data_IF_078542534543
#
_entry.id   IF_078542534543
#
_cell.length_a   1.000
_cell.length_b   1.000
_cell.length_c   1.000
_cell.angle_alpha   90.00
_cell.angle_beta   90.00
_cell.angle_gamma   90.00
#
_symmetry.space_group_name_H-M   'P 1'
#
loop_
_entity.id
_entity.type
_entity.pdbx_description
1 polymer ?
#
# COMPACT_ATOMS: atom_id res chain seq x y z
N UNK A 1 -14.98 -6.63 -18.75
CA UNK A 1 -15.70 -7.96 -17.80
C UNK A 1 -16.41 -7.15 -17.06
N UNK A 2 -17.72 -7.91 -16.35
CA UNK A 2 -18.43 -7.67 -14.84
C UNK A 2 -17.31 -7.80 -13.93
N UNK A 3 -17.67 -6.33 -12.70
CA UNK A 3 -16.64 -7.00 -11.64
C UNK A 3 -17.18 -8.51 -11.07
N UNK A 4 -16.41 -9.02 -10.11
CA UNK A 4 -16.35 -10.48 -9.75
C UNK A 4 -17.31 -10.29 -8.25
N UNK A 5 -18.69 -11.15 -8.19
CA UNK A 5 -19.47 -10.89 -7.51
C UNK A 5 -18.50 -11.72 -6.16
N UNK A 6 -18.64 -10.59 -4.92
CA UNK A 6 -18.67 -10.13 -3.15
C UNK A 6 -19.49 -10.63 -2.72
N UNK A 7 -19.27 -11.19 -1.27
CA UNK A 7 -20.27 -11.80 -0.32
C UNK A 7 -21.07 -10.33 -0.21
N UNK A 8 -22.17 -10.41 0.41
CA UNK A 8 -23.16 -9.46 0.50
C UNK A 8 -22.72 -8.82 1.51
N UNK A 9 -22.01 -9.43 2.67
CA UNK A 9 -21.27 -8.72 4.27
C UNK A 9 -20.16 -7.83 3.61
N UNK A 10 -19.86 -8.14 2.34
CA UNK A 10 -18.43 -7.67 2.01
C UNK A 10 -18.23 -6.03 1.05
N UNK A 11 -17.86 -5.17 1.30
CA UNK A 11 -17.89 -4.06 0.43
C UNK A 11 -16.60 -3.44 0.38
N UNK A 12 -15.79 -3.12 -1.13
CA UNK A 12 -15.02 -2.51 -1.26
C UNK A 12 -14.76 -1.40 -1.94
N UNK A 13 -14.19 -0.20 -1.29
CA UNK A 13 -13.75 0.92 -1.49
C UNK A 13 -12.45 1.12 -2.53
N UNK A 14 -13.18 0.91 -4.15
CA UNK A 14 -11.74 1.05 -4.51
C UNK A 14 -11.25 2.68 -4.68
N UNK A 15 -10.11 2.74 -4.39
CA UNK A 15 -9.46 4.17 -4.32
C UNK A 15 -8.67 4.55 -5.07
N UNK A 16 -8.44 6.12 -5.72
CA UNK A 16 -7.35 6.54 -6.40
C UNK A 16 -6.09 6.08 -5.98
N UNK A 17 -4.41 6.27 -7.04
CA UNK A 17 -3.66 5.67 -6.82
C UNK A 17 -2.86 6.48 -5.45
N UNK A 18 -3.27 7.87 -4.70
CA UNK A 18 -2.74 7.93 -3.39
C UNK A 18 -3.00 7.19 -2.06
N UNK A 19 -4.33 5.89 -2.20
CA UNK A 19 -4.49 5.55 -1.17
C UNK A 19 -4.96 4.15 -1.49
N UNK A 20 -4.47 3.29 -0.57
CA UNK A 20 -4.71 1.73 -0.75
C UNK A 20 -6.47 1.72 -0.41
N UNK A 21 -7.04 0.58 -1.77
CA UNK A 21 -8.43 -0.14 -1.33
C UNK A 21 -8.98 -0.01 0.27
N UNK A 22 -10.07 0.51 0.25
CA UNK A 22 -10.56 -0.26 1.64
C UNK A 22 -11.26 -1.86 1.85
N UNK A 23 -11.53 -2.55 2.31
CA UNK A 23 -12.59 -3.56 2.33
C UNK A 23 -13.58 -3.76 3.74
N UNK A 24 -14.51 -3.23 3.81
CA UNK A 24 -15.35 -3.03 4.81
C UNK A 24 -16.04 -4.02 4.61
N UNK A 25 -16.37 -4.82 6.06
CA UNK A 25 -17.17 -6.01 6.47
C UNK A 25 -18.64 -5.73 7.16
N UNK A 26 -19.52 -5.96 6.94
CA UNK A 26 -20.68 -5.92 7.96
C UNK A 26 -21.58 -6.85 7.79
N UNK A 27 -21.27 -7.22 9.28
CA UNK A 27 -22.20 -9.04 9.48
C UNK A 27 -23.40 -8.27 10.84
N UNK A 28 -24.53 -8.61 9.74
CA UNK A 28 -25.47 -8.11 10.46
C UNK A 28 -25.85 -9.66 11.61
N UNK A 29 -25.93 -10.74 11.20
CA UNK A 29 -26.18 -11.48 12.35
C UNK A 29 -24.95 -11.15 13.61
N UNK A 30 -23.47 -11.12 13.56
CA UNK A 30 -23.01 -10.74 14.96
C UNK A 30 -23.28 -9.51 15.24
N UNK A 31 -23.19 -8.09 14.83
CA UNK A 31 -23.52 -7.04 14.66
C UNK A 31 -21.75 -6.47 14.10
N UNK A 32 -20.97 -7.68 13.92
CA UNK A 32 -19.16 -7.22 13.44
C UNK A 32 -19.69 -6.43 12.96
N UNK A 33 -18.69 -5.08 12.51
CA UNK A 33 -18.23 -3.93 11.45
C UNK A 33 -16.41 -3.76 11.25
N UNK A 34 -15.95 -4.13 10.35
CA UNK A 34 -14.42 -4.18 10.00
C UNK A 34 -14.44 -3.53 9.12
N UNK A 35 -13.24 -3.06 8.98
CA UNK A 35 -12.35 -1.97 8.23
C UNK A 35 -10.99 -3.10 7.85
N UNK A 36 -10.63 -3.67 6.45
CA UNK A 36 -9.31 -3.72 6.08
C UNK A 36 -8.79 -2.24 5.43
N UNK A 37 -7.26 -2.26 6.22
CA UNK A 37 -6.98 -1.08 5.21
C UNK A 37 -7.46 0.78 5.54
N UNK A 38 -7.30 1.31 5.01
CA UNK A 38 -7.58 2.92 5.74
C UNK A 38 -7.40 4.17 4.52
N UNK A 39 -6.37 3.84 3.92
CA UNK A 39 -6.13 4.76 2.59
C UNK A 39 -5.26 5.85 3.64
N UNK A 40 -4.11 6.78 2.54
CA UNK A 40 -3.68 7.77 2.91
C UNK A 40 -4.06 8.80 3.68
N UNK A 41 -3.33 9.66 4.79
CA UNK A 41 -4.31 10.82 5.57
C UNK A 41 -4.98 11.99 4.91
N UNK A 42 -4.16 12.23 3.85
CA UNK A 42 -4.96 13.15 3.04
C UNK A 42 -6.37 13.07 2.81
N UNK A 43 -6.66 11.71 2.53
CA UNK A 43 -8.19 11.01 2.54
C UNK A 43 -8.58 10.84 3.57
N UNK A 44 -8.53 10.65 4.95
CA UNK A 44 -8.63 10.28 5.92
C UNK A 44 -9.97 10.57 6.32
N UNK A 45 -10.21 12.08 6.22
CA UNK A 45 -11.48 12.93 5.87
C UNK A 45 -12.78 12.17 5.55
N UNK A 46 -12.20 11.76 3.90
CA UNK A 46 -13.18 11.35 2.73
C UNK A 46 -13.43 9.47 3.37
N UNK A 47 -12.16 8.95 3.52
CA UNK A 47 -12.20 7.55 4.32
C UNK A 47 -13.33 7.38 5.91
N UNK A 48 -13.24 8.11 6.38
CA UNK A 48 -14.42 8.55 7.53
C UNK A 48 -15.93 8.52 7.00
N UNK A 49 -16.11 9.81 5.93
CA UNK A 49 -17.35 9.64 5.26
C UNK A 49 -18.02 8.43 4.85
N UNK A 50 -16.78 7.64 3.67
CA UNK A 50 -17.24 6.93 3.03
C UNK A 50 -17.68 4.99 4.01
N UNK A 51 -16.93 5.49 4.94
CA UNK A 51 -17.14 3.99 6.07
C UNK A 51 -18.79 4.73 6.95
N UNK A 52 -18.64 5.46 7.49
CA UNK A 52 -19.74 5.91 8.37
C UNK A 52 -21.35 6.01 7.18
N UNK A 53 -21.25 6.42 6.05
CA UNK A 53 -22.00 6.47 5.11
C UNK A 53 -22.74 4.56 4.78
N UNK A 54 -22.11 3.76 4.69
CA UNK A 54 -21.59 2.58 4.59
C UNK A 54 -22.25 1.62 5.94
N UNK A 55 -22.13 2.47 7.01
CA UNK A 55 -22.63 1.37 8.45
C UNK A 55 -23.92 1.83 8.77
N UNK A 56 -24.56 2.98 8.26
CA UNK A 56 -26.08 3.04 8.15
C UNK A 56 -26.31 3.44 9.73
N UNK A 57 -25.32 4.14 10.78
CA UNK A 57 -25.10 4.65 11.86
C UNK A 57 -24.54 3.58 12.79
N UNK A 58 -24.50 2.24 12.49
CA UNK A 58 -23.70 1.56 13.23
C UNK A 58 -21.79 1.75 13.37
N UNK A 59 -21.31 1.83 14.79
CA UNK A 59 -20.40 2.11 15.21
C UNK A 59 -19.35 0.76 14.05
N UNK A 60 -18.05 1.11 13.74
CA UNK A 60 -16.90 0.24 13.12
C UNK A 60 -16.36 0.03 14.12
N UNK A 61 -16.14 -1.36 14.79
CA UNK A 61 -15.48 -2.21 15.53
C UNK A 61 -14.22 -2.43 15.61
N UNK A 62 -13.88 -2.81 14.53
CA UNK A 62 -11.78 -3.58 14.07
C UNK A 62 -11.63 -2.80 12.97
N UNK A 63 -10.27 -2.29 13.21
CA UNK A 63 -9.59 -1.77 11.60
C UNK A 63 -8.41 -3.06 11.63
N UNK A 64 -7.87 -3.55 10.39
CA UNK A 64 -7.22 -4.46 10.43
C UNK A 64 -5.94 -3.79 8.99
N UNK A 65 -4.83 -3.97 9.50
CA UNK A 65 -3.85 -2.96 8.67
C UNK A 65 -2.79 -4.85 7.82
N UNK A 66 -3.03 -4.31 6.43
CA UNK A 66 -2.13 -5.50 5.89
C UNK A 66 -1.02 -5.45 5.87
N UNK A 67 -0.32 -3.70 5.94
CA UNK A 67 1.29 -3.41 6.25
C UNK A 67 0.89 -2.00 6.52
N UNK A 68 2.08 -1.15 6.65
CA UNK A 68 1.92 0.32 7.54
C UNK A 68 2.52 1.28 6.68
N UNK A 69 2.38 1.38 5.10
CA UNK A 69 2.79 2.27 4.37
C UNK A 69 1.70 3.27 4.73
N UNK A 70 2.18 4.67 4.41
CA UNK A 70 1.15 5.60 4.51
C UNK A 70 -0.10 5.71 4.20
N UNK A 71 -0.27 4.98 2.93
CA UNK A 71 -1.20 4.78 2.25
C UNK A 71 -2.20 3.90 2.83
N UNK A 72 -1.81 2.68 3.18
CA UNK A 72 -2.12 1.83 3.60
C UNK A 72 -3.26 2.40 5.40
N UNK A 73 -2.28 3.02 6.48
CA UNK A 73 -2.53 2.98 7.03
C UNK A 73 -3.13 4.52 7.64
N UNK A 74 -2.84 5.40 6.80
CA UNK A 74 -2.84 7.00 6.95
C UNK A 74 -4.09 7.41 7.98
N UNK A 75 -5.58 6.45 7.24
CA UNK A 75 -6.89 6.55 7.98
C UNK A 75 -6.63 6.18 9.44
N UNK A 76 -5.88 5.24 9.98
CA UNK A 76 -6.33 5.02 11.29
C UNK A 76 -6.59 5.74 12.76
N UNK A 77 -5.82 7.22 12.38
CA UNK A 77 -6.14 7.80 13.59
C UNK A 77 -7.43 8.16 13.11
N UNK A 78 -7.42 8.83 12.35
CA UNK A 78 -8.89 9.67 12.10
C UNK A 78 -10.37 8.86 12.65
N UNK A 79 -10.41 6.98 12.21
CA UNK A 79 -10.98 6.55 12.33
C UNK A 79 -11.16 5.94 13.63
N UNK A 80 -9.97 5.99 14.45
CA UNK A 80 -9.71 5.62 15.75
C UNK A 80 -10.55 7.09 16.99
N UNK A 81 -10.00 8.22 15.90
CA UNK A 81 -11.17 9.58 16.30
C UNK A 81 -12.69 9.46 16.80
N UNK A 82 -13.15 8.86 15.57
CA UNK A 82 -14.78 8.55 15.43
C UNK A 82 -14.83 7.21 15.91
N UNK A 83 -14.44 6.47 16.19
CA UNK A 83 -15.25 5.50 16.79
C UNK A 83 -14.08 3.84 17.55
N UNK A 84 -13.04 4.86 17.61
CA UNK A 84 -11.88 4.18 18.52
C UNK A 84 -12.14 2.51 18.43
N UNK A 85 -12.09 2.10 17.27
CA UNK A 85 -11.76 0.86 16.82
C UNK A 85 -10.86 0.01 17.65
N UNK A 86 -10.73 -1.63 17.47
CA UNK A 86 -9.95 -2.33 17.78
C UNK A 86 -8.94 -2.98 16.65
N UNK A 87 -7.72 -2.41 16.69
CA UNK A 87 -7.08 -2.16 15.40
C UNK A 87 -5.75 -3.39 15.67
N UNK A 88 -5.77 -3.80 14.66
CA UNK A 88 -4.67 -4.79 14.28
C UNK A 88 -3.72 -4.75 13.32
N UNK A 89 -2.78 -5.00 13.82
CA UNK A 89 -1.06 -4.52 12.90
C UNK A 89 -0.74 -5.57 12.33
N UNK A 90 0.57 -6.00 11.74
CA UNK A 90 1.35 -6.92 11.74
C UNK A 90 2.44 -6.90 12.90
N UNK A 91 2.51 -8.15 13.39
CA UNK A 91 2.96 -8.40 14.62
C UNK A 91 4.55 -7.36 14.60
N UNK A 92 5.50 -7.66 13.65
CA UNK A 92 6.53 -7.34 13.40
C UNK A 92 6.74 -5.69 14.10
N UNK A 93 5.56 -4.80 13.68
CA UNK A 93 5.83 -3.17 13.63
C UNK A 93 5.23 -3.13 14.89
N UNK A 94 4.87 -3.84 15.90
CA UNK A 94 4.30 -3.52 17.33
C UNK A 94 4.95 -2.56 18.15
N UNK A 95 6.27 -2.57 17.63
CA UNK A 95 7.48 -2.31 19.04
C UNK A 95 7.29 -0.78 18.51
N UNK A 96 7.57 -0.46 16.85
CA UNK A 96 7.62 0.70 16.26
C UNK A 96 6.47 1.67 16.20
N UNK A 97 5.25 0.63 16.26
CA UNK A 97 4.07 1.82 16.77
C UNK A 97 3.95 2.13 17.97
N UNK A 98 4.14 1.09 18.66
CA UNK A 98 3.98 1.76 20.43
C UNK A 98 4.65 2.82 20.59
N UNK A 99 6.17 3.17 20.13
CA UNK A 99 7.34 3.94 20.13
C UNK A 99 6.63 5.13 19.39
N UNK A 100 5.78 5.03 18.54
CA UNK A 100 5.91 5.57 17.11
C UNK A 100 7.47 6.09 16.63
N UNK A 101 7.73 4.79 16.43
CA UNK A 101 9.01 4.91 15.65
C UNK A 101 8.88 5.55 14.07
N UNK A 102 8.33 6.92 13.82
CA UNK A 102 8.33 7.18 12.66
C UNK A 102 9.37 6.97 11.46
N UNK A 103 10.68 6.52 11.70
CA UNK A 103 12.14 5.94 10.52
C UNK A 103 12.06 4.66 10.86
N UNK A 104 11.67 3.96 11.74
CA UNK A 104 11.15 1.92 11.86
C UNK A 104 10.01 2.20 10.96
N UNK A 105 8.72 2.97 10.90
CA UNK A 105 7.64 2.60 9.99
C UNK A 105 8.01 3.51 8.62
N UNK A 106 9.25 3.60 8.44
CA UNK A 106 9.52 4.21 6.81
C UNK A 106 9.01 5.54 6.62
N UNK A 107 8.06 6.69 7.16
CA UNK A 107 7.41 7.56 6.51
C UNK A 107 8.31 8.55 6.91
N UNK A 108 9.44 9.25 7.68
CA UNK A 108 10.42 10.20 7.99
C UNK A 108 11.05 9.71 6.47
N UNK A 109 11.25 8.09 6.34
CA UNK A 109 12.50 7.68 5.02
C UNK A 109 11.76 7.92 3.97
N UNK A 110 10.67 7.25 3.59
CA UNK A 110 9.85 8.03 2.39
C UNK A 110 9.60 9.58 2.34
N UNK A 111 9.39 10.43 3.49
CA UNK A 111 9.10 11.79 3.14
C UNK A 111 7.44 11.97 3.26
N UNK A 112 6.41 10.52 3.82
CA UNK A 112 5.34 10.39 3.44
C UNK A 112 4.93 10.92 5.20
N UNK A 113 3.34 11.47 4.86
CA UNK A 113 3.01 11.40 6.52
C UNK A 113 2.21 10.74 6.70
N UNK A 114 1.73 10.03 7.97
CA UNK A 114 0.66 9.20 9.00
C UNK A 114 0.70 10.12 10.27
N UNK A 115 -0.64 10.05 10.68
CA UNK A 115 -0.62 10.37 12.07
C UNK A 115 -0.87 9.31 12.95
N UNK A 116 -0.50 10.00 13.99
CA UNK A 116 0.17 8.81 15.33
C UNK A 116 -1.05 8.33 15.39
N UNK A 117 -1.14 6.92 15.65
CA UNK A 117 -2.33 5.55 15.98
C UNK A 117 -1.95 4.73 16.82
N UNK A 118 -2.53 3.68 17.38
CA UNK A 118 -2.26 2.80 18.58
C UNK A 118 -2.78 1.75 17.88
N UNK A 119 -2.77 0.16 18.56
CA UNK A 119 -3.28 -0.80 17.80
C UNK A 119 -3.32 -1.87 19.47
N UNK A 120 -4.46 -2.86 19.19
CA UNK A 120 -4.76 -3.26 20.43
C UNK A 120 -4.68 -5.19 20.04
N UNK A 121 -4.08 -5.35 19.01
CA UNK A 121 -3.94 -6.97 18.99
C UNK A 121 -2.89 -6.74 17.36
N UNK A 122 -1.77 -7.82 17.43
CA UNK A 122 -1.26 -8.30 16.60
C UNK A 122 -1.54 -9.18 15.29
N UNK A 123 -1.03 -9.38 14.20
CA UNK A 123 -1.32 -10.05 13.28
C UNK A 123 -0.12 -11.03 12.94
N UNK A 124 0.07 -12.45 13.15
CA UNK A 124 0.93 -13.21 12.88
C UNK A 124 0.77 -14.09 11.82
N UNK A 125 1.89 -14.82 11.01
CA UNK A 125 1.47 -15.97 9.81
C UNK A 125 0.66 -16.97 10.34
N UNK A 126 -0.36 -17.25 10.00
CA UNK A 126 -1.44 -18.45 10.16
C UNK A 126 -2.16 -18.39 11.32
N UNK A 127 -1.91 -17.02 11.70
CA UNK A 127 -3.70 -16.31 12.57
C UNK A 127 -4.66 -16.61 11.52
N UNK A 128 -5.72 -17.17 12.38
CA UNK A 128 -7.23 -17.01 11.93
C UNK A 128 -8.25 -15.79 12.22
N UNK A 129 -8.69 -14.47 11.46
CA UNK A 129 -9.75 -13.59 12.09
C UNK A 129 -11.18 -14.18 11.04
N UNK A 130 -12.38 -13.69 11.67
CA UNK A 130 -13.16 -13.94 11.42
C UNK A 130 -13.66 -12.06 11.14
N UNK A 131 -14.25 -11.85 9.27
CA UNK A 131 -14.45 -10.54 8.98
C UNK A 131 -15.94 -11.24 8.37
N UNK A 132 -16.78 -10.33 8.53
CA UNK A 132 -18.25 -10.29 7.77
C UNK A 132 -18.67 -11.57 7.97
N UNK A 133 -18.56 -12.24 9.27
CA UNK A 133 -18.51 -13.93 9.23
C UNK A 133 -18.12 -14.47 7.94
N UNK A 134 -17.14 -14.12 7.86
CA UNK A 134 -15.94 -15.26 6.80
C UNK A 134 -14.69 -15.52 7.73
N UNK A 135 -14.35 -16.73 7.53
CA UNK A 135 -12.69 -17.03 8.33
C UNK A 135 -11.73 -16.80 7.07
N UNK A 136 -10.79 -15.81 7.77
CA UNK A 136 -9.73 -15.68 6.89
C UNK A 136 -8.29 -15.98 7.64
N UNK A 137 -7.42 -16.83 6.68
CA UNK A 137 -6.53 -16.52 7.05
C UNK A 137 -5.28 -15.31 6.45
N UNK A 138 -4.52 -15.17 7.86
CA UNK A 138 -3.25 -14.15 7.80
C UNK A 138 -2.05 -15.21 7.46
N UNK A 139 -1.74 -14.64 6.23
CA UNK A 139 -0.99 -14.95 5.41
C UNK A 139 0.70 -13.88 5.26
N UNK A 140 1.78 -14.08 5.92
CA UNK A 140 3.27 -13.45 5.87
C UNK A 140 2.96 -13.44 4.46
N UNK A 141 3.86 -12.00 4.07
CA UNK A 141 3.93 -11.67 2.43
C UNK A 141 4.79 -10.70 2.22
N UNK A 142 5.81 -11.23 3.16
CA UNK A 142 6.94 -10.39 2.45
C UNK A 142 7.80 -10.51 1.07
N UNK A 143 8.29 -9.36 0.47
CA UNK A 143 8.60 -8.63 -0.17
C UNK A 143 8.28 -7.66 -0.75
N UNK A 144 7.73 -6.80 -1.20
CA UNK A 144 6.90 -5.26 -1.11
C UNK A 144 7.85 -4.36 0.14
N UNK A 145 7.47 -5.21 1.20
CA UNK A 145 7.16 -4.64 2.62
C UNK A 145 7.75 -6.27 3.54
N UNK A 146 8.66 -6.14 3.94
CA UNK A 146 9.09 -7.23 4.71
C UNK A 146 8.00 -7.87 5.88
N UNK A 147 6.99 -6.65 6.65
CA UNK A 147 6.25 -7.42 7.32
C UNK A 147 4.76 -7.33 6.90
N UNK A 148 4.96 -7.27 5.50
CA UNK A 148 3.27 -7.23 5.22
C UNK A 148 2.50 -8.91 5.37
N UNK A 149 1.13 -8.57 5.45
CA UNK A 149 0.42 -9.70 5.41
C UNK A 149 -0.65 -9.46 4.58
N UNK A 150 -1.14 -10.94 3.75
CA UNK A 150 -2.39 -10.99 3.18
C UNK A 150 -3.30 -11.45 4.08
N UNK A 151 -4.67 -11.54 3.45
CA UNK A 151 -5.78 -12.63 4.14
C UNK A 151 -6.18 -12.88 3.25
N UNK A 152 -6.36 -14.44 3.65
CA UNK A 152 -7.12 -15.65 2.52
C UNK A 152 -8.13 -15.74 3.10
N UNK A 153 -9.72 -16.01 2.40
CA UNK A 153 -10.83 -16.84 2.92
C UNK A 153 -10.76 -18.04 1.80
N UNK A 154 -10.33 -19.25 2.18
CA UNK A 154 -10.64 -20.53 1.09
C UNK A 154 -11.56 -20.89 0.84
N UNK A 155 -12.67 -21.20 1.73
CA UNK A 155 -13.83 -21.18 1.86
C UNK A 155 -14.61 -20.64 0.41
N UNK A 156 -14.37 -19.31 0.07
CA UNK A 156 -14.99 -18.58 -0.67
C UNK A 156 -13.91 -18.12 -2.12
N UNK A 157 -12.25 -17.95 -1.97
CA UNK A 157 -11.45 -18.70 -2.79
C UNK A 157 -11.28 -16.59 -3.08
N UNK A 158 -11.15 -15.96 -1.95
CA UNK A 158 -10.93 -14.65 -1.91
C UNK A 158 -9.24 -14.01 -1.35
N UNK A 159 -8.93 -13.43 -1.74
CA UNK A 159 -7.54 -13.05 -1.58
C UNK A 159 -7.35 -11.44 -1.60
N UNK A 160 -7.55 -11.03 0.07
CA UNK A 160 -6.90 -9.88 -0.23
C UNK A 160 -5.43 -9.68 0.00
N UNK A 161 -4.68 -9.40 -1.03
CA UNK A 161 -3.38 -9.23 -1.13
C UNK A 161 -2.61 -7.79 -0.80
N UNK A 162 -2.87 -6.83 -0.66
CA UNK A 162 -2.42 -5.48 -0.44
C UNK A 162 -1.62 -5.39 -1.56
N UNK A 163 -0.25 -5.37 -1.08
CA UNK A 163 0.82 -4.71 -1.98
C UNK A 163 1.57 -5.75 -2.82
N UNK A 164 1.52 -7.16 -2.47
CA UNK A 164 1.81 -8.19 -3.08
C UNK A 164 1.25 -8.54 -4.06
N UNK A 165 0.20 -8.40 -4.74
CA UNK A 165 -0.47 -8.51 -5.51
C UNK A 165 -1.42 -7.90 -6.52
N UNK A 166 -0.87 -7.10 -7.40
CA UNK A 166 -2.00 -6.15 -8.04
C UNK A 166 -2.05 -6.59 -9.79
N UNK A 167 -3.66 -6.24 -10.30
CA UNK A 167 -3.52 -6.92 -11.59
C UNK A 167 -2.21 -6.88 -12.51
N UNK A 168 -1.68 -5.76 -11.97
CA UNK A 168 -0.77 -5.57 -13.17
C UNK A 168 0.77 -5.19 -12.45
N UNK A 169 0.78 -6.14 -11.57
CA UNK A 169 2.09 -6.17 -10.79
C UNK A 169 2.06 -6.36 -9.14
N UNK A 170 2.99 -5.49 -9.09
CA UNK A 170 2.55 -5.26 -7.12
C UNK A 170 3.30 -3.67 -7.24
N UNK A 171 3.64 -3.64 -5.73
CA UNK A 171 4.22 -2.37 -4.82
C UNK A 171 5.94 -2.47 -5.33
N UNK A 172 6.26 -0.94 -4.56
CA UNK A 172 7.70 -1.08 -5.07
C UNK A 172 8.56 -2.02 -3.96
N UNK A 173 9.58 -2.71 -4.22
CA UNK A 173 10.36 -3.68 -3.37
C UNK A 173 11.32 -2.53 -2.75
N UNK A 174 10.92 -2.38 -0.89
CA UNK A 174 11.31 -1.49 -0.56
C UNK A 174 12.88 -2.06 0.47
N UNK A 175 13.07 -3.23 0.33
CA UNK A 175 14.01 -4.04 1.22
C UNK A 175 15.39 -4.10 0.34
N UNK A 176 15.11 -4.18 -1.03
CA UNK A 176 16.21 -3.79 -2.06
C UNK A 176 16.97 -2.63 -2.06
N UNK A 177 16.16 -1.51 -1.52
CA UNK A 177 16.37 -0.75 -2.00
C UNK A 177 17.53 0.11 -0.91
N UNK A 178 17.38 -0.73 0.58
CA UNK A 178 18.25 -0.44 1.79
C UNK A 178 19.18 -1.61 1.78
N UNK A 179 19.52 -2.45 0.36
CA UNK A 179 20.02 -3.94 0.64
C UNK A 179 20.08 -5.18 1.16
N UNK A 180 18.78 -5.29 1.74
CA UNK A 180 17.76 -6.53 1.77
C UNK A 180 17.35 -7.14 0.91
N UNK A 181 17.55 -8.29 1.19
CA UNK A 181 16.63 -9.27 0.39
C UNK A 181 15.13 -8.98 0.41
N UNK A 182 14.26 -8.70 -0.85
CA UNK A 182 13.00 -8.68 -1.12
C UNK A 182 12.59 -8.99 -2.39
N UNK A 183 13.67 -9.58 -3.70
CA UNK A 183 13.37 -9.90 -4.82
C UNK A 183 12.67 -11.63 -4.72
N UNK A 184 13.59 -12.04 -4.01
CA UNK A 184 13.83 -13.64 -3.38
C UNK A 184 12.37 -13.61 -2.47
N UNK A 185 11.91 -12.96 -1.59
CA UNK A 185 10.54 -13.16 -0.78
C UNK A 185 9.19 -12.81 -2.11
N UNK A 186 9.71 -11.57 -2.84
CA UNK A 186 8.66 -11.31 -3.61
C UNK A 186 8.54 -12.50 -4.28
N UNK A 187 9.18 -13.50 -5.53
CA UNK A 187 8.94 -14.82 -5.96
C UNK A 187 8.37 -15.72 -5.37
N UNK A 188 8.57 -15.87 -3.90
CA UNK A 188 8.09 -17.15 -3.11
C UNK A 188 6.52 -16.69 -2.50
N UNK A 189 6.56 -15.71 -2.85
CA UNK A 189 5.01 -14.83 -2.19
C UNK A 189 4.23 -14.81 -3.69
N UNK A 190 4.37 -14.60 -4.66
CA UNK A 190 3.83 -14.76 -6.00
C UNK A 190 3.90 -16.79 -6.30
N UNK A 191 4.75 -17.32 -5.63
CA UNK A 191 4.74 -19.24 -5.88
C UNK A 191 3.36 -19.07 -5.35
N UNK A 192 3.84 -18.77 -4.01
CA UNK A 192 2.48 -18.82 -3.06
C UNK A 192 1.14 -18.62 -3.35
N UNK A 193 0.99 -17.55 -3.97
CA UNK A 193 -0.55 -17.06 -4.40
C UNK A 193 -0.67 -17.86 -5.45
N UNK A 194 0.23 -18.11 -6.69
CA UNK A 194 -0.72 -19.49 -7.28
C UNK A 194 -0.96 -20.93 -7.25
N UNK A 195 -0.50 -21.14 -5.69
CA UNK A 195 -1.44 -22.53 -5.40
C UNK A 195 -2.18 -21.94 -4.01
N UNK A 196 -3.04 -20.93 -3.28
CA UNK A 196 -3.80 -20.54 -2.76
C UNK A 196 -5.05 -21.29 -3.40
N UNK A 197 -5.27 -21.68 -4.57
CA UNK A 197 -6.85 -21.25 -4.91
C UNK A 197 -7.38 -20.19 -4.71
N UNK A 198 -6.89 -18.93 -4.91
CA UNK A 198 -7.86 -17.47 -5.18
C UNK A 198 -8.39 -17.76 -6.39
N UNK A 199 -9.25 -17.13 -6.60
CA UNK A 199 -10.58 -16.76 -7.70
C UNK A 199 -10.98 -15.32 -7.83
N UNK A 200 -10.52 -14.64 -6.46
CA UNK A 200 -10.59 -13.58 -6.58
C UNK A 200 -9.22 -12.90 -5.91
N UNK A 201 -9.17 -11.61 -6.12
CA UNK A 201 -7.95 -10.89 -5.63
C UNK A 201 -8.38 -9.20 -5.44
N UNK A 202 -8.82 -8.47 -4.58
CA UNK A 202 -8.69 -7.61 -3.77
C UNK A 202 -7.43 -7.02 -3.54
N UNK A 203 -7.11 -6.23 -4.46
CA UNK A 203 -5.61 -5.44 -4.42
C UNK A 203 -5.28 -3.99 -3.40
N UNK A 204 -3.76 -3.89 -3.11
CA UNK A 204 -4.13 -2.80 -2.13
C UNK A 204 -4.06 -1.78 -3.30
N UNK A 205 -4.19 -1.82 -4.66
CA UNK A 205 -4.57 -0.58 -5.35
C UNK A 205 -4.89 -0.81 -6.90
N UNK A 206 -6.01 -0.32 -7.28
CA UNK A 206 -7.17 -0.58 -8.63
C UNK A 206 -7.84 -1.92 -8.54
N UNK A 207 -8.74 -2.23 -9.40
CA UNK A 207 -9.56 -2.56 -9.22
C UNK A 207 -9.71 -4.44 -8.85
N UNK A 208 -10.52 -4.88 -8.43
CA UNK A 208 -10.94 -6.26 -7.85
C UNK A 208 -10.65 -6.97 -9.27
N UNK A 209 -10.40 -7.74 -9.31
CA UNK A 209 -10.22 -8.91 -10.30
C UNK A 209 -10.32 -10.53 -9.81
N UNK A 210 -10.28 -11.17 -11.12
CA UNK A 210 -10.72 -12.24 -11.06
C UNK A 210 -9.10 -13.70 -12.22
N UNK A 211 -8.79 -12.61 -12.93
CA UNK A 211 -7.50 -13.21 -13.63
C UNK A 211 -6.10 -13.57 -12.71
N UNK A 212 -6.49 -14.32 -11.82
CA UNK A 212 -5.32 -14.45 -10.45
C UNK A 212 -4.06 -15.20 -11.43
N UNK A 213 -4.35 -16.18 -12.12
CA UNK A 213 -3.10 -16.73 -13.36
C UNK A 213 -2.54 -15.70 -14.10
N UNK A 214 -3.08 -14.64 -14.87
CA UNK A 214 -2.54 -13.51 -15.55
C UNK A 214 -1.80 -12.84 -14.94
N UNK A 215 -2.32 -12.33 -13.71
CA UNK A 215 -2.02 -11.53 -13.14
C UNK A 215 -0.57 -12.16 -12.31
N UNK A 216 -0.67 -13.11 -11.34
CA UNK A 216 0.60 -13.96 -11.32
C UNK A 216 1.85 -13.38 -12.32
N UNK A 217 1.39 -14.27 -13.44
CA UNK A 217 2.34 -14.15 -14.66
C UNK A 217 2.78 -12.97 -14.93
N UNK A 218 2.01 -11.65 -15.00
CA UNK A 218 2.63 -10.71 -15.09
C UNK A 218 3.76 -9.76 -14.06
N UNK A 219 3.10 -10.24 -12.74
CA UNK A 219 3.80 -10.51 -11.96
C UNK A 219 5.49 -10.95 -11.83
N UNK A 220 5.62 -11.70 -12.08
CA UNK A 220 6.73 -12.88 -12.36
C UNK A 220 7.85 -12.14 -13.48
N UNK A 221 7.33 -11.79 -14.53
CA UNK A 221 7.37 -11.09 -15.49
C UNK A 221 7.93 -9.54 -15.20
N UNK A 222 7.30 -8.65 -14.42
CA UNK A 222 7.79 -7.78 -13.61
C UNK A 222 8.85 -7.68 -12.57
N UNK A 223 8.45 -8.83 -12.20
CA UNK A 223 9.96 -9.11 -10.73
C UNK A 223 11.24 -9.29 -11.86
N UNK A 224 11.30 -10.46 -12.81
CA UNK A 224 12.45 -11.13 -13.60
C UNK A 224 12.59 -9.61 -14.15
N UNK A 225 11.81 -8.84 -14.83
CA UNK A 225 12.40 -7.22 -15.42
C UNK A 225 13.26 -6.55 -14.14
N UNK A 226 12.96 -6.65 -12.88
CA UNK A 226 13.58 -6.20 -12.34
C UNK A 226 14.96 -6.08 -11.68
N UNK A 227 14.71 -7.82 -11.78
CA UNK A 227 16.36 -8.23 -10.60
C UNK A 227 17.35 -8.68 -12.19
N UNK A 228 16.39 -8.49 -13.70
CA UNK A 228 17.94 -8.35 -14.28
C UNK A 228 18.48 -7.00 -14.20
N UNK A 229 17.87 -5.85 -13.59
CA UNK A 229 19.29 -4.63 -13.37
C UNK A 229 18.20 -3.91 -11.94
N UNK A 230 19.36 -3.66 -11.19
CA UNK A 230 18.78 -2.88 -9.53
C UNK A 230 18.24 -1.25 -9.70
N UNK A 231 18.83 -0.89 -11.48
CA UNK A 231 18.42 0.23 -11.12
C UNK A 231 17.32 0.70 -11.32
N UNK A 232 16.00 -0.67 -11.81
CA UNK A 232 15.21 -0.66 -12.51
C UNK A 232 13.92 -0.25 -11.38
N UNK A 233 14.50 -1.32 -10.33
CA UNK A 233 13.55 -0.82 -9.08
C UNK A 233 13.67 0.26 -7.65
N UNK A 234 15.07 0.80 -8.20
CA UNK A 234 15.44 2.18 -7.84
C UNK A 234 14.89 3.29 -8.26
N UNK A 235 15.22 3.55 -9.49
CA UNK A 235 14.74 4.88 -10.44
C UNK A 235 12.55 4.76 -10.05
N UNK A 236 12.55 3.37 -10.41
CA UNK A 236 10.92 3.40 -10.16
C UNK A 236 10.32 4.02 -8.72
N UNK A 237 10.65 3.56 -7.41
CA UNK A 237 11.04 3.94 -6.21
C UNK A 237 11.08 5.08 -6.39
N UNK A 238 11.92 6.19 -7.05
CA UNK A 238 12.32 7.21 -6.85
C UNK A 238 10.97 8.08 -7.95
N UNK A 239 11.00 7.52 -8.58
CA UNK A 239 9.05 8.13 -9.71
C UNK A 239 8.35 7.41 -8.67
N UNK A 240 7.80 6.55 -8.10
CA UNK A 240 7.06 6.35 -7.31
C UNK A 240 6.38 7.45 -5.81
N UNK A 241 7.62 7.63 -5.35
CA UNK A 241 7.86 8.71 -4.30
C UNK A 241 7.44 10.13 -4.66
N UNK A 242 8.40 11.00 -5.77
CA UNK A 242 7.73 12.22 -6.62
C UNK A 242 6.02 12.19 -6.80
N UNK A 243 5.96 11.07 -7.38
CA UNK A 243 4.22 11.31 -7.87
C UNK A 243 3.30 10.88 -6.20
N UNK A 244 3.83 10.43 -5.31
CA UNK A 244 3.10 10.57 -4.31
C UNK A 244 3.24 12.21 -3.32
N UNK A 245 4.22 12.63 -3.68
CA UNK A 245 4.46 13.76 -3.35
C UNK A 245 3.72 14.92 -4.11
N UNK A 246 3.61 14.85 -5.58
CA UNK A 246 2.26 15.88 -6.35
C UNK A 246 1.39 15.33 -6.26
N UNK A 247 0.74 14.19 -5.50
CA UNK A 247 -0.80 13.45 -5.49
C UNK A 247 -0.91 14.74 -4.05
N UNK A 248 -0.34 13.99 -2.85
CA UNK A 248 -0.28 14.94 -1.93
C UNK A 248 -0.36 16.83 -1.67
N UNK A 249 0.22 17.38 -3.07
CA UNK A 249 0.46 18.55 -2.91
C UNK A 249 0.12 19.38 -3.82
N UNK A 250 -0.53 18.48 -5.26
CA UNK A 250 -1.51 19.00 -6.31
C UNK A 250 -0.60 19.59 -7.40
N UNK A 251 0.43 20.57 -6.68
CA UNK A 251 1.17 21.29 -7.68
C UNK A 251 2.10 22.19 -6.70
N UNK A 252 3.67 21.55 -6.93
CA UNK A 252 4.69 22.32 -6.42
C UNK A 252 5.37 22.97 -7.38
N UNK A 253 6.29 24.42 -7.31
CA UNK A 253 7.24 24.83 -7.95
C UNK A 253 8.32 23.60 -7.94
N UNK A 254 9.44 23.63 -9.18
CA UNK A 254 10.29 22.90 -9.18
C UNK A 254 10.89 22.83 -7.96
N UNK A 255 11.66 24.22 -7.64
CA UNK A 255 12.36 24.45 -6.35
C UNK A 255 12.58 23.33 -5.39
N UNK A 256 10.41 23.93 -5.07
CA UNK A 256 9.83 23.17 -3.55
C UNK A 256 10.24 21.29 -3.80
N UNK A 257 9.98 21.06 -4.83
CA UNK A 257 10.03 19.92 -5.08
C UNK A 257 11.28 19.07 -4.71
N UNK A 258 12.23 19.88 -5.40
CA UNK A 258 13.48 19.51 -5.76
C UNK A 258 14.14 19.62 -4.25
N UNK A 259 13.57 20.32 -3.39
CA UNK A 259 14.06 20.60 -1.86
C UNK A 259 13.95 19.64 -1.11
N UNK A 260 12.32 19.08 -1.39
CA UNK A 260 11.53 18.04 -0.72
C UNK A 260 12.76 16.65 -1.27
N UNK A 261 13.02 16.69 -2.37
CA UNK A 261 13.56 15.11 -3.30
C UNK A 261 15.06 15.06 -2.34
N UNK A 262 15.70 16.44 -2.12
CA UNK A 262 16.87 16.67 -1.54
C UNK A 262 16.80 16.53 -0.06
N UNK A 263 15.53 16.53 0.76
CA UNK A 263 15.47 15.92 2.40
C UNK A 263 14.99 14.38 2.37
N UNK A 264 14.41 13.75 1.85
CA UNK A 264 13.78 12.15 1.77
C UNK A 264 15.21 11.80 1.95
N UNK A 265 15.29 11.12 3.03
CA UNK A 265 16.44 9.95 3.25
C UNK A 265 16.38 8.90 2.50
N UNK A 266 15.46 8.19 1.46
CA UNK A 266 15.39 7.27 1.00
C UNK A 266 15.88 7.56 -0.46
N UNK A 267 16.11 8.75 -1.16
CA UNK A 267 16.11 9.38 -1.94
C UNK A 267 18.18 9.95 -2.07
N UNK A 268 18.19 9.78 -0.94
CA UNK A 268 19.97 9.44 -0.69
C UNK A 268 20.36 8.24 -0.32
N UNK A 269 19.38 7.41 -0.11
CA UNK A 269 20.36 5.85 0.39
C UNK A 269 20.06 5.45 -1.57
N UNK A 270 19.15 5.76 -1.89
CA UNK A 270 19.35 5.41 -3.57
C UNK A 270 20.28 5.78 -3.87
N UNK A 271 20.02 7.04 -3.99
CA UNK A 271 21.48 7.87 -4.65
C UNK A 271 22.85 7.36 -4.52
N UNK A 272 23.22 7.04 -3.66
CA UNK A 272 24.38 6.80 -2.63
C UNK A 272 24.69 5.36 -3.52
N UNK A 273 23.68 4.42 -3.19
CA UNK A 273 23.79 2.80 -3.18
C UNK A 273 23.96 2.81 -5.02
N UNK A 274 22.92 2.87 -5.60
CA UNK A 274 22.88 3.01 -6.95
C UNK A 274 23.24 3.78 -8.09
N UNK A 275 23.61 5.19 -7.96
CA UNK A 275 23.65 6.65 -9.00
C UNK A 275 24.79 7.08 -8.61
N UNK A 276 25.67 6.77 -7.57
CA UNK A 276 26.70 8.04 -6.84
C UNK A 276 27.47 8.74 -7.74
N UNK A 277 27.55 8.03 -9.07
CA UNK A 277 28.60 8.65 -10.38
C UNK A 277 27.08 9.76 -10.93
N UNK A 278 26.41 10.14 -10.60
CA UNK A 278 25.42 11.15 -11.32
C UNK A 278 25.25 12.12 -10.13
N UNK A 279 24.77 13.62 -10.60
CA UNK A 279 24.24 14.48 -9.81
C UNK A 279 22.69 14.67 -9.91
N UNK A 280 22.46 14.46 -8.19
CA UNK A 280 21.01 14.49 -7.67
C UNK A 280 19.77 15.63 -8.00
N UNK A 281 20.56 16.77 -8.84
CA UNK A 281 19.68 17.64 -9.86
C UNK A 281 19.48 16.37 -11.05
N UNK A 282 20.35 16.16 -11.81
CA UNK A 282 20.08 15.34 -13.02
C UNK A 282 19.37 14.32 -12.48
N UNK A 283 19.45 13.59 -11.47
CA UNK A 283 18.63 12.00 -11.39
C UNK A 283 17.04 12.91 -11.62
N UNK A 284 16.88 14.15 -10.70
CA UNK A 284 15.70 14.85 -10.21
C UNK A 284 14.90 15.29 -11.62
N UNK A 285 15.87 15.95 -12.60
CA UNK A 285 15.48 16.11 -13.73
C UNK A 285 14.78 14.86 -14.84
N UNK A 286 15.28 13.58 -14.30
CA UNK A 286 15.17 12.84 -15.51
C UNK A 286 13.95 12.13 -14.52
N UNK A 287 13.66 11.88 -13.47
CA UNK A 287 12.68 11.49 -12.82
C UNK A 287 11.31 12.23 -13.13
N UNK A 288 11.44 13.66 -13.37
CA UNK A 288 10.46 14.32 -13.83
C UNK A 288 9.73 13.98 -15.41
N UNK A 289 11.04 14.01 -16.32
CA UNK A 289 10.90 13.77 -17.56
C UNK A 289 10.54 12.43 -17.59
N UNK A 290 10.80 11.19 -16.99
CA UNK A 290 10.03 9.97 -16.85
C UNK A 290 8.61 9.82 -16.39
N UNK A 291 8.33 11.02 -15.51
CA UNK A 291 6.54 10.96 -14.70
C UNK A 291 6.04 11.94 -15.87
N UNK A 292 6.28 12.79 -16.48
CA UNK A 292 5.89 13.56 -17.79
C UNK A 292 5.54 12.69 -19.05
N UNK A 293 6.93 12.34 -19.41
CA UNK A 293 6.49 11.12 -20.44
C UNK A 293 5.23 10.21 -19.85
N UNK A 294 5.26 9.58 -18.97
CA UNK A 294 3.89 8.83 -18.51
C UNK A 294 2.60 9.27 -18.36
N UNK A 295 2.70 10.54 -18.65
CA UNK A 295 1.63 11.44 -18.44
C UNK A 295 0.82 11.81 -16.57
N UNK A 296 2.25 11.25 -15.99
CA UNK A 296 1.85 11.34 -14.56
C UNK A 296 2.12 12.92 -13.85
N UNK A 297 2.30 13.59 -14.63
CA UNK A 297 2.51 15.22 -14.41
C UNK A 297 2.67 15.76 -15.59
N UNK A 298 2.01 17.00 -15.56
CA UNK A 298 2.94 18.19 -16.48
C UNK A 298 3.52 19.45 -15.61
N UNK A 299 4.21 19.86 -16.81
CA UNK A 299 5.11 21.43 -16.20
C UNK A 299 4.17 22.83 -17.10
N UNK A 300 3.83 23.75 -15.74
CA UNK A 300 3.52 24.88 -15.87
C UNK A 300 3.64 26.01 -15.84
N UNK A 301 4.89 26.37 -16.47
CA UNK A 301 5.41 27.75 -16.18
C UNK A 301 7.19 26.83 -15.19
N UNK A 302 7.04 27.66 -14.11
CA UNK A 302 7.91 27.09 -12.81
C UNK A 302 7.27 25.83 -11.94
N UNK A 303 6.25 25.58 -11.82
CA UNK A 303 5.23 24.28 -11.42
C UNK A 303 5.26 23.44 -12.08
N UNK A 304 5.34 22.13 -11.53
CA UNK A 304 5.21 20.77 -11.64
C UNK A 304 3.60 20.45 -10.82
N UNK A 305 2.74 19.90 -11.85
CA UNK A 305 1.66 19.73 -11.91
C UNK A 305 1.03 18.35 -11.68
N UNK A 306 0.53 17.67 -10.59
CA UNK A 306 -0.18 16.66 -10.79
C UNK A 306 -0.87 16.48 -12.59
N UNK A 307 -1.26 14.65 -12.90
CA UNK A 307 -2.14 14.77 -13.94
C UNK A 307 -2.46 13.77 -13.86
N UNK A 308 -3.23 13.34 -12.38
CA UNK A 308 -4.19 12.45 -12.22
C UNK A 308 -3.66 11.18 -11.32
#
# INVERSE_FOLDING_TARGET
MTAPALPATMRVFERGWLSANNVLFIDDASGDTSLVDTGYVTHAAQTVALVEAALHGRPLRRVVNTHLHSDHCGGNAALQRRWQPRTAIPAAEAAAVAAWDADALTFDATGQQCDRFTFDAVLHDGDTLMLGGIDWQVIAAPGHDPHAVMLFAPAHGILISGDALWENGFGVIFPELDGDSGFVEQAAILARIDTLGARIVIPGHGAVFGDVTGAVARARSRLDYLRGDPLRNATHAMRVLVKFRLLEAQALSRDALYAWFRATPLMHRIHARFLAGEPLDALFDQTLQALERAGALRREGERVVDAG
#
